data_IF_607049092089
#
_entry.id   IF_607049092089
#
_cell.length_a   1.000
_cell.length_b   1.000
_cell.length_c   1.000
_cell.angle_alpha   90.00
_cell.angle_beta   90.00
_cell.angle_gamma   90.00
#
_symmetry.space_group_name_H-M   'P 1'
#
loop_
_entity.id
_entity.type
_entity.pdbx_description
1 polymer ?
#
# COMPACT_ATOMS: atom_id res chain seq x y z
N UNK A 1 -3.88 32.45 -1.12
CA UNK A 1 -2.90 32.29 -0.33
C UNK A 1 -3.29 30.94 -0.18
N UNK A 2 -1.76 30.21 -1.13
CA UNK A 2 -1.83 28.69 -1.68
C UNK A 2 -2.07 27.85 -0.55
N UNK A 3 -2.73 26.82 -0.14
CA UNK A 3 -2.76 25.57 1.10
C UNK A 3 -1.53 24.82 1.16
N UNK A 4 -0.23 24.81 0.63
CA UNK A 4 0.73 24.27 0.44
C UNK A 4 1.38 23.98 1.53
N UNK A 5 1.24 24.52 2.64
CA UNK A 5 1.82 24.73 3.89
C UNK A 5 1.23 24.70 5.32
N UNK A 6 0.59 23.42 5.54
CA UNK A 6 0.56 22.82 6.66
C UNK A 6 0.17 21.14 5.91
N UNK A 7 1.28 19.96 6.48
CA UNK A 7 2.29 20.39 7.66
C UNK A 7 2.90 19.05 7.84
N UNK A 8 4.29 18.67 6.71
CA UNK A 8 4.63 17.89 6.67
C UNK A 8 6.78 18.16 7.13
N UNK A 9 7.10 17.96 8.11
CA UNK A 9 8.27 18.01 8.92
C UNK A 9 9.46 17.51 7.49
N UNK A 10 10.11 18.08 6.71
CA UNK A 10 11.24 17.53 6.12
C UNK A 10 11.99 16.30 6.39
N UNK A 11 12.41 16.31 7.68
CA UNK A 11 13.32 16.06 8.18
C UNK A 11 13.23 14.44 8.59
N UNK A 12 12.76 13.84 8.94
CA UNK A 12 12.46 12.23 9.82
C UNK A 12 12.66 11.54 8.51
N UNK A 13 13.35 10.56 8.62
CA UNK A 13 13.24 9.33 8.02
C UNK A 13 12.02 8.81 7.53
N UNK A 14 11.29 8.43 6.37
CA UNK A 14 9.73 8.21 5.98
C UNK A 14 9.64 7.42 6.55
N UNK A 15 8.55 6.71 7.21
CA UNK A 15 8.20 5.12 7.95
C UNK A 15 7.80 4.47 6.65
N UNK A 16 7.84 3.92 5.97
CA UNK A 16 6.72 3.61 4.94
C UNK A 16 6.39 1.77 6.02
N UNK A 17 4.89 1.81 4.69
CA UNK A 17 4.12 0.69 5.19
C UNK A 17 5.06 -0.51 4.76
N UNK A 18 4.62 -1.65 5.64
CA UNK A 18 4.87 -2.93 5.02
C UNK A 18 3.74 -2.90 4.06
N UNK A 19 4.64 -4.34 2.84
CA UNK A 19 4.07 -4.43 1.72
C UNK A 19 2.65 -5.61 2.16
N UNK A 20 1.77 -5.69 1.36
CA UNK A 20 0.86 -6.69 2.05
C UNK A 20 1.44 -7.95 2.09
N UNK A 21 1.61 -9.01 2.78
CA UNK A 21 1.90 -10.27 2.85
C UNK A 21 1.18 -11.52 2.35
N UNK A 22 1.01 -12.38 1.73
CA UNK A 22 0.24 -12.96 0.84
C UNK A 22 0.07 -13.81 2.30
N UNK A 23 0.36 -14.32 3.72
CA UNK A 23 -0.13 -14.76 4.73
C UNK A 23 -1.94 -14.07 5.52
N UNK A 24 -2.14 -13.00 5.24
CA UNK A 24 -2.80 -11.99 6.16
C UNK A 24 -4.37 -12.90 5.99
N UNK A 25 -4.26 -13.69 4.61
CA UNK A 25 -5.86 -14.59 4.69
C UNK A 25 -6.08 -15.80 5.55
N UNK A 26 -4.99 -16.14 6.11
CA UNK A 26 -4.73 -17.41 6.48
C UNK A 26 -4.87 -17.10 8.09
N UNK A 27 -3.84 -16.14 8.72
CA UNK A 27 -3.26 -15.86 9.92
C UNK A 27 -3.95 -15.50 10.83
N UNK A 28 -4.17 -15.52 12.07
CA UNK A 28 -4.90 -14.62 13.35
C UNK A 28 -4.86 -13.35 13.30
N UNK A 29 -6.16 -13.33 14.19
CA UNK A 29 -6.38 -11.61 13.84
C UNK A 29 -5.09 -10.45 13.92
N UNK A 30 -5.57 -9.54 13.61
CA UNK A 30 -4.27 -8.29 14.07
C UNK A 30 -3.96 -8.56 15.45
N UNK A 31 -2.61 -8.07 15.19
CA UNK A 31 -2.09 -7.73 16.96
C UNK A 31 -1.34 -6.57 16.80
N UNK A 32 -1.04 -5.49 18.05
CA UNK A 32 -0.53 -4.54 18.28
C UNK A 32 0.99 -4.56 17.46
N UNK A 33 1.44 -4.12 16.86
CA UNK A 33 3.30 -4.23 16.35
C UNK A 33 4.23 -4.12 17.57
N UNK A 34 4.34 -3.84 18.53
CA UNK A 34 5.14 -3.91 19.92
C UNK A 34 4.64 -5.37 20.20
N UNK A 35 3.72 -5.95 20.33
CA UNK A 35 3.18 -7.50 20.42
C UNK A 35 4.23 -8.26 20.00
N UNK A 36 4.03 -8.21 18.40
CA UNK A 36 4.39 -9.06 17.35
C UNK A 36 6.09 -8.71 17.66
N UNK A 37 6.52 -8.03 17.65
CA UNK A 37 8.44 -7.62 17.74
C UNK A 37 8.51 -8.75 19.09
N UNK A 38 7.65 -8.17 20.29
CA UNK A 38 8.28 -8.81 21.53
C UNK A 38 8.44 -10.28 21.69
N UNK A 39 7.36 -11.31 20.79
CA UNK A 39 7.32 -12.44 20.41
C UNK A 39 8.05 -12.56 19.03
N UNK A 40 9.25 -11.74 18.60
CA UNK A 40 10.45 -12.25 17.79
C UNK A 40 9.81 -12.00 16.28
N UNK A 41 8.78 -11.64 16.18
CA UNK A 41 7.81 -11.64 14.75
C UNK A 41 8.08 -10.29 14.15
N UNK A 42 8.01 -10.00 12.83
CA UNK A 42 7.67 -8.59 12.53
C UNK A 42 6.10 -8.08 12.40
N UNK A 43 6.04 -6.67 12.40
CA UNK A 43 4.31 -6.59 12.41
C UNK A 43 4.11 -6.82 10.71
N UNK A 44 2.95 -7.07 10.22
CA UNK A 44 2.55 -6.91 9.16
C UNK A 44 1.72 -5.53 8.76
N UNK A 45 1.57 -5.93 7.63
CA UNK A 45 0.38 -4.72 7.15
C UNK A 45 -0.79 -4.30 8.31
N UNK A 46 -1.71 -5.33 8.11
CA UNK A 46 -2.51 -5.11 9.07
C UNK A 46 -2.37 -5.09 10.45
N UNK A 47 -1.52 -5.49 10.99
CA UNK A 47 -0.99 -4.96 12.10
C UNK A 47 -0.59 -3.52 12.17
N UNK A 48 -0.19 -3.33 11.68
CA UNK A 48 0.26 -1.29 11.42
C UNK A 48 -1.15 -0.33 10.95
N UNK A 49 -2.10 -1.05 10.20
CA UNK A 49 -3.19 -0.21 9.54
C UNK A 49 -4.40 -0.37 10.98
N UNK A 50 -4.37 -1.74 11.35
CA UNK A 50 -5.66 -1.45 12.80
C UNK A 50 -4.87 -0.70 13.91
N UNK A 51 -3.96 -0.80 14.20
CA UNK A 51 -3.86 -0.16 15.66
C UNK A 51 -2.94 0.86 15.38
N UNK A 52 -2.12 1.25 14.45
CA UNK A 52 -1.52 2.69 14.43
C UNK A 52 -1.90 3.96 14.18
N UNK A 53 -2.90 3.71 12.90
CA UNK A 53 -3.38 4.73 12.42
C UNK A 53 -4.66 5.06 13.38
N UNK A 54 -5.03 6.58 12.98
CA UNK A 54 -5.99 7.42 13.82
C UNK A 54 -7.25 7.30 12.70
N UNK A 55 -7.99 6.65 12.26
CA UNK A 55 -8.97 6.44 11.37
C UNK A 55 -10.27 5.15 11.94
N UNK A 56 -11.08 5.79 11.86
CA UNK A 56 -12.38 5.11 11.67
C UNK A 56 -12.70 3.86 10.75
N UNK A 57 -13.25 2.85 10.64
CA UNK A 57 -13.55 2.12 9.40
C UNK A 57 -14.72 2.85 8.60
N UNK A 58 -15.62 3.46 8.90
CA UNK A 58 -16.75 4.14 8.10
C UNK A 58 -16.27 5.69 8.14
N UNK A 59 -15.06 6.06 8.49
CA UNK A 59 -14.40 7.49 8.16
C UNK A 59 -14.76 7.81 6.73
N UNK A 60 -15.75 8.80 6.16
CA UNK A 60 -15.90 9.32 4.93
C UNK A 60 -14.69 10.59 4.79
N UNK A 61 -14.41 10.82 3.80
CA UNK A 61 -13.46 11.56 3.14
C UNK A 61 -14.11 13.22 3.08
N UNK A 62 -13.13 13.64 3.84
CA UNK A 62 -13.51 15.08 3.59
C UNK A 62 -13.78 15.81 2.04
N UNK A 63 -14.69 16.59 2.22
CA UNK A 63 -14.29 17.59 0.92
C UNK A 63 -13.87 18.21 1.30
N UNK A 64 -12.79 18.39 1.65
CA UNK A 64 -11.91 19.57 1.77
C UNK A 64 -10.18 19.84 1.17
N UNK A 65 -10.26 18.52 0.10
CA UNK A 65 -9.14 18.36 -0.67
C UNK A 65 -8.81 17.21 -1.46
N UNK A 66 -7.94 16.88 -2.12
CA UNK A 66 -7.29 15.93 -2.89
C UNK A 66 -7.01 14.65 -2.66
N UNK A 67 -7.02 15.06 -1.17
CA UNK A 67 -5.52 13.98 -0.37
C UNK A 67 -6.29 13.62 1.24
N UNK A 68 -6.39 12.42 1.15
CA UNK A 68 -6.48 11.97 2.84
C UNK A 68 -6.32 12.55 3.87
N UNK A 69 -7.34 13.21 5.09
CA UNK A 69 -6.27 13.95 6.13
C UNK A 69 -5.35 13.29 6.73
N UNK A 70 -4.24 14.38 7.19
CA UNK A 70 -2.84 13.28 7.58
C UNK A 70 -2.82 13.11 8.91
N UNK A 71 -4.06 13.65 9.75
CA UNK A 71 -3.99 13.19 11.40
C UNK A 71 -4.16 11.34 11.29
N UNK A 72 -4.74 10.89 9.92
CA UNK A 72 -4.94 9.59 9.87
C UNK A 72 -4.10 8.67 9.83
N UNK A 73 -2.90 9.03 9.55
CA UNK A 73 -2.08 8.49 9.17
C UNK A 73 -0.87 8.53 10.01
N UNK A 74 -0.39 9.31 11.09
CA UNK A 74 0.49 9.50 12.15
C UNK A 74 1.73 9.63 11.23
N UNK A 75 2.78 8.67 11.83
CA UNK A 75 4.20 8.86 11.00
C UNK A 75 3.86 8.23 9.83
N UNK A 76 3.42 7.71 9.18
CA UNK A 76 3.62 7.18 7.62
C UNK A 76 2.79 8.63 6.85
N UNK A 77 2.39 9.44 6.98
CA UNK A 77 1.60 10.78 7.07
C UNK A 77 2.38 11.30 5.28
N UNK A 78 3.69 11.03 5.35
CA UNK A 78 4.47 11.84 4.06
C UNK A 78 4.70 10.86 3.11
N UNK A 79 4.65 9.55 3.53
CA UNK A 79 4.34 8.41 2.64
C UNK A 79 3.12 8.03 1.75
N UNK A 80 2.24 8.18 2.54
CA UNK A 80 0.94 8.22 1.61
C UNK A 80 0.89 9.30 1.13
N UNK A 81 1.31 10.99 1.10
CA UNK A 81 0.47 11.74 0.72
C UNK A 81 1.46 11.34 -0.83
N UNK A 82 3.04 11.03 -0.14
CA UNK A 82 3.85 10.91 -1.54
C UNK A 82 3.08 9.99 -2.78
N UNK A 83 2.63 8.79 -1.99
CA UNK A 83 1.88 7.97 -3.03
C UNK A 83 0.44 8.53 -3.04
N UNK A 84 -0.15 9.37 -3.13
CA UNK A 84 -1.15 9.95 -3.53
C UNK A 84 -1.02 10.60 -4.64
N UNK A 85 0.10 12.15 -4.16
CA UNK A 85 0.37 12.20 -5.45
C UNK A 85 1.13 11.66 -7.03
N UNK A 86 1.16 10.16 -6.58
CA UNK A 86 1.79 9.23 -7.52
C UNK A 86 0.56 8.71 -8.15
N UNK A 87 -0.33 8.22 -7.28
CA UNK A 87 -1.60 7.42 -7.87
C UNK A 87 -2.87 8.86 -8.16
N UNK A 88 -2.90 9.78 -8.18
CA UNK A 88 -3.62 10.90 -8.61
C UNK A 88 -5.05 10.74 -8.04
N UNK A 89 -5.05 9.80 -6.83
CA UNK A 89 -6.12 9.83 -6.28
C UNK A 89 -6.13 9.84 -4.64
N UNK A 90 -6.74 10.14 -3.68
CA UNK A 90 -6.82 10.15 -2.46
C UNK A 90 -6.32 8.67 -1.78
N UNK A 91 -5.50 8.46 -0.71
CA UNK A 91 -5.61 7.21 -0.31
C UNK A 91 -6.66 6.41 0.27
N UNK A 92 -7.08 5.66 0.14
CA UNK A 92 -8.75 4.73 0.38
C UNK A 92 -8.42 4.82 1.98
N UNK A 93 -9.64 4.34 2.60
CA UNK A 93 -9.63 4.37 3.92
C UNK A 93 -9.20 2.57 3.94
N UNK A 94 -7.93 2.51 5.25
CA UNK A 94 -7.41 1.19 5.16
C UNK A 94 -7.67 0.71 5.69
N UNK A 95 -9.00 0.92 6.73
CA UNK A 95 -9.65 -0.57 7.40
C UNK A 95 -10.98 -0.44 7.16
N UNK A 96 -11.44 -1.63 7.55
CA UNK A 96 -13.06 -1.59 7.31
C UNK A 96 -13.66 -2.68 8.72
N UNK A 97 -14.82 -2.32 9.17
CA UNK A 97 -15.55 -3.30 9.74
C UNK A 97 -15.86 -4.87 8.87
N UNK A 98 -15.14 -5.53 9.72
CA UNK A 98 -15.41 -7.11 9.79
C UNK A 98 -16.86 -7.69 10.01
N UNK A 99 -17.35 -9.08 9.37
CA UNK A 99 -18.42 -9.45 9.84
C UNK A 99 -18.82 -9.61 11.42
N UNK A 100 -17.68 -9.77 12.23
CA UNK A 100 -17.63 -9.85 13.59
C UNK A 100 -17.67 -8.60 14.55
N UNK A 101 -17.76 -7.49 14.09
CA UNK A 101 -17.45 -6.25 14.76
C UNK A 101 -15.99 -5.77 14.60
N UNK A 102 -14.87 -6.47 14.71
CA UNK A 102 -13.67 -6.24 14.85
C UNK A 102 -12.97 -5.62 13.31
N UNK A 103 -12.55 -4.72 13.53
CA UNK A 103 -11.60 -3.85 12.09
C UNK A 103 -10.70 -4.79 11.62
N UNK A 104 -10.62 -4.48 10.24
CA UNK A 104 -9.82 -5.82 9.23
C UNK A 104 -9.02 -4.60 8.17
N UNK A 105 -8.11 -5.16 7.32
CA UNK A 105 -7.52 -4.41 6.75
C UNK A 105 -8.04 -4.41 5.10
N UNK A 106 -8.53 -2.94 4.86
CA UNK A 106 -9.56 -2.75 3.07
C UNK A 106 -8.82 -3.01 2.21
N UNK A 107 -9.09 -4.12 1.33
CA UNK A 107 -8.77 -4.62 0.22
C UNK A 107 -8.59 -3.62 -0.86
N UNK A 108 -9.34 -2.00 -0.87
CA UNK A 108 -9.45 -1.16 -1.73
C UNK A 108 -8.00 0.01 -1.54
N UNK A 109 -8.00 -0.09 0.08
CA UNK A 109 -6.49 0.19 0.31
C UNK A 109 -4.98 -0.56 -0.37
N UNK A 110 -5.38 -1.75 0.13
CA UNK A 110 -4.12 -2.75 -0.34
C UNK A 110 -4.07 -2.56 -1.83
N UNK A 111 -4.86 -2.71 -2.97
CA UNK A 111 -5.28 -2.26 -4.08
C UNK A 111 -4.36 -0.99 -4.45
N UNK A 112 -4.35 -0.10 -4.01
CA UNK A 112 -4.16 1.42 -4.02
C UNK A 112 -2.93 1.34 -3.65
N UNK A 113 -2.41 0.89 -2.66
CA UNK A 113 -1.12 0.60 -2.02
C UNK A 113 -0.33 -0.13 -3.09
N UNK A 114 -0.86 -1.20 -3.66
CA UNK A 114 -0.24 -1.76 -4.71
C UNK A 114 0.47 -0.70 -6.12
N UNK A 115 -0.48 0.15 -6.21
CA UNK A 115 -0.32 1.23 -7.60
C UNK A 115 -1.16 0.24 -8.21
N UNK A 116 -2.12 -0.45 -8.25
CA UNK A 116 -3.23 -0.69 -8.88
C UNK A 116 -4.26 0.45 -9.52
N UNK A 117 -4.87 0.08 -10.91
CA UNK A 117 -6.15 0.90 -10.87
C UNK A 117 -6.75 0.57 -10.13
N UNK A 118 -8.01 1.67 -9.99
CA UNK A 118 -9.06 1.47 -8.94
C UNK A 118 -10.17 0.61 -9.70
N UNK A 119 -10.57 -0.28 -9.00
CA UNK A 119 -11.25 -1.68 -9.11
C UNK A 119 -10.64 -2.82 -9.55
N UNK A 120 -9.48 -3.09 -10.12
CA UNK A 120 -8.55 -3.84 -10.38
C UNK A 120 -9.20 -5.36 -9.85
N UNK A 121 -8.74 -5.58 -8.61
CA UNK A 121 -9.13 -6.82 -8.25
C UNK A 121 -11.05 -6.56 -7.20
N UNK A 122 -10.53 -5.12 -6.66
CA UNK A 122 -11.77 -4.95 -5.70
C UNK A 122 -13.26 -4.98 -6.14
N UNK A 123 -13.20 -4.97 -7.98
CA UNK A 123 -14.92 -4.30 -8.26
C UNK A 123 -14.81 -5.72 -9.28
N UNK A 124 -14.01 -7.02 -8.94
CA UNK A 124 -14.29 -8.06 -9.60
C UNK A 124 -15.64 -8.89 -8.87
N UNK A 125 -16.83 -9.11 -9.50
CA UNK A 125 -17.33 -10.23 -9.20
C UNK A 125 -17.30 -10.88 -8.59
N UNK A 126 -18.22 -11.41 -7.50
CA UNK A 126 -18.07 -12.95 -6.57
C UNK A 126 -16.72 -13.30 -6.09
N UNK A 127 -15.47 -12.07 -5.90
CA UNK A 127 -14.65 -12.02 -4.94
C UNK A 127 -14.91 -12.15 -3.38
N UNK A 128 -14.76 -12.91 -2.61
CA UNK A 128 -14.47 -12.57 -1.30
C UNK A 128 -13.43 -11.66 -0.78
N UNK A 129 -13.57 -11.30 0.71
CA UNK A 129 -12.27 -9.86 0.80
C UNK A 129 -11.61 -11.03 0.90
N UNK A 130 -11.25 -12.23 1.76
CA UNK A 130 -10.16 -12.84 1.91
C UNK A 130 -9.24 -13.16 0.28
N UNK A 131 -10.39 -13.89 -0.58
CA UNK A 131 -9.72 -13.36 -1.86
C UNK A 131 -9.08 -12.39 -2.53
N UNK A 132 -10.03 -11.39 -2.51
CA UNK A 132 -9.65 -10.31 -3.24
C UNK A 132 -7.95 -9.99 -2.55
N UNK A 133 -7.56 -10.16 -1.13
CA UNK A 133 -6.68 -9.37 -0.86
C UNK A 133 -5.35 -10.68 -1.12
N UNK A 134 -5.35 -11.49 -1.16
CA UNK A 134 -4.70 -12.98 -1.43
C UNK A 134 -4.18 -12.51 -3.04
N UNK A 135 -5.48 -12.33 -3.16
CA UNK A 135 -4.72 -11.57 -5.51
C UNK A 135 -3.83 -10.50 -5.30
N UNK A 136 -4.22 -9.43 -4.28
CA UNK A 136 -3.29 -8.48 -4.13
C UNK A 136 -2.03 -8.46 -3.83
N UNK A 137 -2.02 -9.59 -2.86
CA UNK A 137 -0.41 -9.89 -1.77
C UNK A 137 0.16 -10.69 -2.74
N UNK A 138 -0.14 -11.56 -3.67
CA UNK A 138 0.41 -12.46 -4.42
C UNK A 138 0.91 -11.42 -6.03
N UNK A 139 0.37 -10.28 -6.15
CA UNK A 139 0.94 -9.81 -7.04
C UNK A 139 1.97 -9.03 -7.17
N UNK A 140 2.24 -7.99 -8.10
CA UNK A 140 3.72 -7.32 -8.08
C UNK A 140 2.80 -5.37 -8.05
N UNK A 141 3.39 -4.40 -7.68
CA UNK A 141 3.61 -3.70 -7.67
C UNK A 141 3.89 -3.05 -9.05
N UNK A 142 2.82 -2.38 -10.39
CA UNK A 142 3.41 -2.78 -11.54
C UNK A 142 4.27 -1.86 -11.94
N UNK A 143 4.43 -0.59 -11.31
CA UNK A 143 5.62 0.10 -11.42
C UNK A 143 6.89 -0.15 -11.52
N UNK A 144 7.17 -1.03 -9.88
CA UNK A 144 8.44 -1.80 -9.98
C UNK A 144 8.76 -2.88 -11.19
N UNK A 145 7.80 -3.33 -11.23
CA UNK A 145 7.63 -4.44 -12.40
C UNK A 145 8.52 -3.58 -13.39
N UNK A 146 7.41 -2.86 -13.99
CA UNK A 146 7.60 -1.92 -15.82
C UNK A 146 9.35 -1.62 -15.42
N UNK A 147 10.08 -1.32 -14.37
CA UNK A 147 11.34 -0.53 -14.27
C UNK A 147 11.85 -1.82 -14.68
N UNK A 148 11.85 -2.82 -13.89
CA UNK A 148 12.75 -4.08 -13.68
C UNK A 148 12.62 -4.58 -15.25
N UNK A 149 11.44 -4.57 -16.16
CA UNK A 149 11.29 -5.27 -17.30
C UNK A 149 12.05 -4.30 -18.78
N UNK A 150 11.67 -2.69 -18.29
CA UNK A 150 12.52 -1.84 -19.08
C UNK A 150 14.00 -2.83 -18.78
N UNK A 151 14.45 -2.13 -17.51
CA UNK A 151 15.99 -2.90 -17.41
C UNK A 151 16.45 -3.99 -18.24
N UNK A 152 16.03 -5.48 -17.89
CA UNK A 152 15.90 -6.48 -18.65
C UNK A 152 16.28 -6.01 -19.82
N UNK A 153 14.91 -5.59 -20.88
CA UNK A 153 14.89 -5.45 -21.66
C UNK A 153 16.32 -4.27 -22.42
N UNK A 154 16.64 -3.03 -22.16
CA UNK A 154 18.06 -2.24 -22.62
C UNK A 154 19.53 -3.64 -22.46
N UNK A 155 19.80 -4.12 -21.11
CA UNK A 155 20.80 -5.43 -21.16
C UNK A 155 20.51 -6.61 -22.54
N UNK A 156 19.32 -7.02 -22.90
CA UNK A 156 19.09 -8.20 -24.05
C UNK A 156 19.92 -7.25 -25.65
N UNK A 157 19.14 -6.03 -25.35
CA UNK A 157 19.34 -5.22 -26.59
C UNK A 157 20.90 -4.99 -26.66
N UNK A 158 21.32 -4.57 -24.93
CA UNK A 158 23.21 -3.94 -25.41
C UNK A 158 23.90 -5.15 -25.61
N UNK A 159 23.76 -6.61 -25.09
CA UNK A 159 24.00 -8.25 -25.50
C UNK A 159 24.01 -8.12 -27.03
N UNK A 160 22.78 -8.21 -27.47
CA UNK A 160 22.70 -8.56 -28.83
C UNK A 160 23.29 -7.80 -30.07
N UNK A 161 24.31 -6.40 -29.74
CA UNK A 161 25.14 -5.24 -30.60
C UNK A 161 26.27 -5.74 -30.22
N UNK A 162 26.47 -7.22 -29.68
CA UNK A 162 28.25 -7.46 -29.40
C UNK A 162 29.33 -8.44 -30.22
N UNK A 163 28.21 -9.04 -31.05
CA UNK A 163 28.84 -9.68 -32.16
C UNK A 163 28.47 -9.42 -33.55
N UNK A 164 29.55 -9.62 -34.39
CA UNK A 164 30.96 -9.87 -34.62
C UNK A 164 32.37 -9.01 -34.67
N UNK A 165 33.19 -9.43 -34.19
CA UNK A 165 34.63 -9.09 -35.04
C UNK A 165 35.75 -10.47 -35.32
N UNK A 166 35.27 -11.30 -36.44
CA UNK A 166 36.19 -12.13 -36.51
C UNK A 166 36.89 -11.27 -37.62
N UNK A 167 38.75 -11.90 -37.26
CA UNK A 167 39.79 -11.13 -38.38
C UNK A 167 40.76 -12.35 -37.57
#
# INVERSE_FOLDING_TARGET
>A
MTAIARLFPREKAEKLFKTPTANLANNGSAQHPDKRKAGGHGPTLEDEVCFLLNVEPDAEHPDDGPHSPAEWWGEFARAVYRWEIFMGTPAPVPIMRGPRGGVKLAPKFCEWLMGLPDGWVTDVPDLTREEQIGRIENGVCPQQAHHAFRFLKRELEAGHTKAPEES
#
